data_IF_233462082426
#
_entry.id   IF_233462082426
#
_cell.length_a   1.000
_cell.length_b   1.000
_cell.length_c   1.000
_cell.angle_alpha   90.00
_cell.angle_beta   90.00
_cell.angle_gamma   90.00
#
_symmetry.space_group_name_H-M   'P 1'
#
loop_
_entity.id
_entity.type
_entity.pdbx_description
1 polymer ?
#
# COMPACT_ATOMS: atom_id res chain seq x y z
N UNK A 1 -22.97 15.01 13.39
CA UNK A 1 -21.93 14.27 13.67
C UNK A 1 -22.43 13.57 15.05
N UNK A 2 -22.95 12.71 15.18
CA UNK A 2 -23.84 11.72 16.23
C UNK A 2 -22.25 11.50 17.45
N UNK A 3 -22.45 10.94 17.60
CA UNK A 3 -21.37 10.19 18.88
C UNK A 3 -21.89 8.90 19.65
N UNK A 4 -21.27 7.53 19.72
CA UNK A 4 -21.99 6.89 20.54
C UNK A 4 -20.78 6.45 21.45
N UNK A 5 -20.64 5.05 22.78
CA UNK A 5 -19.94 5.11 23.43
C UNK A 5 -19.91 3.22 24.06
N UNK A 6 -18.97 2.75 24.23
CA UNK A 6 -19.10 1.39 24.16
C UNK A 6 -17.79 0.49 23.65
N UNK A 7 -17.73 -0.38 23.44
CA UNK A 7 -16.53 -1.26 23.00
C UNK A 7 -16.72 -0.91 21.64
N UNK A 8 -17.79 -0.78 21.08
CA UNK A 8 -18.10 -0.53 19.85
C UNK A 8 -19.84 -0.14 19.36
N UNK A 9 -19.40 1.20 18.88
CA UNK A 9 -20.75 2.55 18.65
C UNK A 9 -20.99 3.29 17.51
N UNK A 10 -22.04 2.75 16.86
CA UNK A 10 -22.16 3.80 15.29
C UNK A 10 -23.39 5.49 15.40
N UNK A 11 -22.57 6.14 14.42
CA UNK A 11 -22.84 7.60 14.91
C UNK A 11 -23.02 8.50 13.50
N UNK A 12 -23.75 9.09 13.12
CA UNK A 12 -23.88 9.74 11.66
C UNK A 12 -23.95 11.67 11.63
N UNK A 13 -23.59 12.04 10.48
CA UNK A 13 -23.13 13.46 9.93
C UNK A 13 -22.02 13.32 8.52
N UNK A 14 -21.90 14.99 8.34
CA UNK A 14 -21.21 15.45 7.96
C UNK A 14 -20.23 15.58 8.96
N UNK A 15 -18.85 14.14 9.40
CA UNK A 15 -18.79 13.71 10.62
C UNK A 15 -19.44 12.95 11.40
N UNK A 16 -18.54 12.12 11.99
CA UNK A 16 -18.97 10.85 12.75
C UNK A 16 -17.98 10.44 13.92
N UNK A 17 -18.11 10.17 15.21
CA UNK A 17 -16.87 9.20 15.69
C UNK A 17 -17.86 8.25 16.38
N UNK A 18 -17.43 7.17 16.35
CA UNK A 18 -18.05 5.80 16.82
C UNK A 18 -16.27 5.56 18.28
N UNK A 19 -15.97 5.11 18.98
CA UNK A 19 -15.04 4.71 19.54
C UNK A 19 -15.40 3.96 20.98
N UNK A 20 -14.68 2.42 20.73
CA UNK A 20 -14.22 2.00 22.07
C UNK A 20 -12.82 1.14 21.53
N UNK A 21 -12.96 -0.32 22.01
CA UNK A 21 -12.22 -0.94 21.29
C UNK A 21 -12.25 -1.27 19.80
N UNK A 22 -13.51 -0.25 18.97
CA UNK A 22 -13.35 -0.12 17.68
C UNK A 22 -14.45 0.96 17.29
N UNK A 23 -13.92 2.19 16.17
CA UNK A 23 -14.52 3.43 15.97
C UNK A 23 -15.14 3.49 14.76
N UNK A 24 -16.16 3.26 13.89
CA UNK A 24 -16.31 4.39 12.45
C UNK A 24 -16.62 5.48 12.56
N UNK A 25 -15.86 6.53 11.75
CA UNK A 25 -16.16 7.88 11.54
C UNK A 25 -16.53 7.99 9.93
N UNK A 26 -17.74 8.73 9.38
CA UNK A 26 -17.87 9.48 8.16
C UNK A 26 -17.50 10.79 8.25
N UNK A 27 -17.24 11.15 7.09
CA UNK A 27 -18.03 12.72 6.59
C UNK A 27 -18.05 13.48 5.34
N UNK A 28 -18.56 12.78 4.24
CA UNK A 28 -18.68 11.52 4.15
C UNK A 28 -17.48 10.62 3.58
N UNK A 29 -16.82 10.03 4.60
CA UNK A 29 -15.32 9.91 4.89
C UNK A 29 -15.34 8.95 5.97
N UNK A 30 -15.84 7.44 5.40
CA UNK A 30 -16.27 6.71 6.36
C UNK A 30 -14.79 5.61 7.37
N UNK A 31 -14.51 5.69 8.59
CA UNK A 31 -13.22 5.20 9.08
C UNK A 31 -13.26 3.94 10.40
N UNK A 32 -13.05 2.80 10.45
CA UNK A 32 -13.10 2.12 11.84
C UNK A 32 -11.95 2.10 13.06
N UNK A 33 -11.92 2.24 14.01
CA UNK A 33 -11.19 1.68 15.23
C UNK A 33 -11.20 2.18 16.46
N UNK A 34 -10.94 1.54 17.82
CA UNK A 34 -10.01 0.34 17.89
C UNK A 34 -8.73 0.43 18.93
N UNK A 35 -8.19 -0.72 18.86
CA UNK A 35 -6.77 -0.25 19.03
C UNK A 35 -6.07 -0.98 17.63
N UNK A 36 -7.36 0.25 16.66
CA UNK A 36 -7.79 -0.77 15.32
C UNK A 36 -8.22 0.32 14.20
N UNK A 37 -7.59 1.80 13.89
CA UNK A 37 -8.05 2.78 13.61
C UNK A 37 -7.88 3.84 12.49
N UNK A 38 -8.57 4.69 12.30
CA UNK A 38 -8.19 6.29 11.85
C UNK A 38 -8.00 6.21 10.30
N UNK A 39 -8.37 7.79 9.18
CA UNK A 39 -9.71 8.79 9.58
C UNK A 39 -9.85 9.26 8.67
N UNK A 40 -10.10 10.35 8.59
CA UNK A 40 -11.28 10.83 7.67
C UNK A 40 -11.35 11.92 6.11
N UNK A 41 -11.43 10.77 5.01
CA UNK A 41 -11.86 11.44 3.68
C UNK A 41 -12.61 10.76 2.83
N UNK A 42 -12.70 11.02 1.39
CA UNK A 42 -14.29 10.57 0.97
C UNK A 42 -14.54 9.24 0.60
N UNK A 43 -15.48 8.32 1.18
CA UNK A 43 -15.38 7.21 1.52
C UNK A 43 -14.03 6.12 1.62
N UNK A 44 -14.60 5.53 2.57
CA UNK A 44 -13.47 4.93 3.09
C UNK A 44 -13.85 3.36 3.73
N UNK A 45 -13.09 2.43 3.94
CA UNK A 45 -13.57 1.50 5.22
C UNK A 45 -12.04 0.88 5.62
N UNK A 46 -12.24 0.48 6.97
CA UNK A 46 -10.86 -0.23 7.68
C UNK A 46 -11.12 -1.43 8.45
N UNK A 47 -10.22 -2.75 8.23
CA UNK A 47 -10.33 -3.58 8.80
C UNK A 47 -9.06 -4.18 9.24
N UNK A 48 -8.68 -3.75 10.87
CA UNK A 48 -7.45 -3.97 11.48
C UNK A 48 -6.54 -3.25 12.31
N UNK A 49 -5.64 -3.84 13.13
CA UNK A 49 -4.88 -2.73 14.16
C UNK A 49 -4.10 -1.83 14.18
N UNK A 50 -4.48 -0.18 14.72
CA UNK A 50 -3.31 0.96 14.66
C UNK A 50 -3.36 1.62 13.44
N UNK A 51 -4.28 1.45 12.29
CA UNK A 51 -4.13 2.29 11.00
C UNK A 51 -4.27 3.97 10.71
N UNK A 52 -4.01 4.33 9.80
CA UNK A 52 -3.91 5.46 9.22
C UNK A 52 -4.51 6.28 7.99
N UNK A 53 -5.98 6.41 7.94
CA UNK A 53 -6.08 6.47 6.43
C UNK A 53 -6.08 8.42 6.52
N UNK A 54 -5.50 8.68 5.24
CA UNK A 54 -6.08 10.33 4.89
C UNK A 54 -6.40 10.10 3.22
N UNK A 55 -7.50 10.50 2.61
CA UNK A 55 -7.77 10.83 1.17
C UNK A 55 -8.95 10.00 0.86
N UNK A 56 -9.33 9.42 -0.34
CA UNK A 56 -10.64 8.50 -0.81
C UNK A 56 -10.59 7.89 -1.49
N UNK A 57 -11.93 6.88 -1.18
CA UNK A 57 -11.86 5.63 -1.48
C UNK A 57 -10.98 4.58 -1.08
N UNK A 58 -10.61 4.55 0.25
CA UNK A 58 -9.31 3.54 0.48
C UNK A 58 -9.85 2.42 1.41
N UNK A 59 -9.23 1.01 1.81
CA UNK A 59 -10.34 0.21 1.84
C UNK A 59 -8.54 -1.04 2.81
N UNK A 60 -8.02 -0.27 3.64
CA UNK A 60 -7.49 -1.01 4.72
C UNK A 60 -7.30 -2.16 5.24
N UNK A 61 -6.30 -3.34 5.31
CA UNK A 61 -6.37 -4.37 6.19
C UNK A 61 -5.15 -4.58 6.67
N UNK A 62 -5.09 -4.95 7.80
CA UNK A 62 -4.30 -5.12 8.52
C UNK A 62 -3.74 -4.45 9.58
N UNK A 63 -2.62 -4.69 10.13
CA UNK A 63 -1.61 -3.75 11.30
C UNK A 63 -0.52 -2.88 10.68
N UNK A 64 -0.86 -1.65 11.62
CA UNK A 64 -0.21 0.26 11.10
C UNK A 64 0.04 0.02 9.51
N UNK A 65 -1.14 -0.08 8.83
CA UNK A 65 -1.41 0.62 7.67
C UNK A 65 -1.71 2.06 7.91
N UNK A 66 -0.85 3.01 6.52
CA UNK A 66 -1.02 4.22 6.34
C UNK A 66 -1.18 4.76 5.06
N UNK A 67 -2.79 4.87 4.89
CA UNK A 67 -2.20 5.01 3.51
C UNK A 67 -3.30 6.63 2.98
N UNK A 68 -1.80 7.49 2.79
CA UNK A 68 -2.69 8.81 1.96
C UNK A 68 -2.60 8.92 0.24
N UNK A 69 -4.06 9.21 0.03
CA UNK A 69 -4.31 9.29 -1.67
C UNK A 69 -5.73 9.15 -2.09
N UNK A 70 -5.75 8.15 -2.88
CA UNK A 70 -7.12 8.02 -3.78
C UNK A 70 -6.96 6.36 -4.08
N UNK A 71 -8.21 5.62 -4.10
CA UNK A 71 -8.37 4.25 -4.54
C UNK A 71 -6.88 3.23 -3.83
N UNK A 72 -6.97 3.40 -2.42
CA UNK A 72 -5.96 2.50 -2.13
C UNK A 72 -6.26 0.97 -1.23
N UNK A 73 -5.65 -0.12 -1.02
CA UNK A 73 -6.57 -0.97 -0.76
C UNK A 73 -5.24 -1.91 0.05
N UNK A 74 -4.63 -1.54 1.23
CA UNK A 74 -3.19 -2.39 1.51
C UNK A 74 -4.06 -3.45 2.85
N UNK A 75 -3.05 -4.55 2.44
CA UNK A 75 -3.32 -5.65 3.41
C UNK A 75 -2.08 -6.32 4.07
N UNK A 76 -1.95 -6.22 5.16
CA UNK A 76 -1.09 -6.33 5.84
C UNK A 76 -0.11 -6.00 7.16
N UNK A 77 0.69 -5.87 7.11
CA UNK A 77 1.45 -5.30 8.39
C UNK A 77 2.71 -3.98 8.00
N UNK A 78 2.46 -3.10 8.82
CA UNK A 78 3.45 -1.82 8.64
C UNK A 78 3.31 -1.44 7.13
N UNK A 79 2.59 -0.59 6.86
CA UNK A 79 2.40 -0.61 5.15
C UNK A 79 1.73 0.56 5.11
N UNK A 80 2.57 1.69 4.40
CA UNK A 80 2.28 3.27 4.16
C UNK A 80 2.33 3.33 2.53
N UNK A 81 1.09 4.29 2.22
CA UNK A 81 0.94 4.15 0.82
C UNK A 81 0.73 6.07 0.32
N UNK A 82 1.42 6.22 -1.04
CA UNK A 82 1.18 7.61 -1.27
C UNK A 82 0.99 7.53 -2.87
N UNK A 83 -0.24 8.49 -2.91
CA UNK A 83 -0.76 8.19 -4.38
C UNK A 83 -2.04 7.77 -4.52
N UNK A 84 -1.66 6.84 -5.89
CA UNK A 84 -3.39 6.30 -6.14
C UNK A 84 -3.45 5.20 -7.13
N UNK A 85 -4.72 4.18 -6.63
CA UNK A 85 -4.78 3.12 -7.02
C UNK A 85 -3.57 1.98 -6.40
N UNK A 86 -3.52 1.73 -5.90
CA UNK A 86 -2.84 0.50 -4.91
C UNK A 86 -3.21 -0.50 -4.01
N UNK A 87 -2.49 -1.32 -4.19
CA UNK A 87 -3.14 -2.51 -3.48
C UNK A 87 -1.53 -3.14 -3.21
N UNK A 88 -0.99 -2.82 -2.42
CA UNK A 88 0.12 -3.79 -1.50
C UNK A 88 -0.83 -4.87 -0.93
N UNK A 89 0.01 -6.04 -0.85
CA UNK A 89 -0.07 -7.40 0.08
C UNK A 89 0.99 -7.79 0.61
N UNK A 90 1.26 -7.54 2.33
CA UNK A 90 2.57 -8.45 3.05
C UNK A 90 2.76 -7.75 4.50
N UNK A 91 3.98 -7.24 4.28
CA UNK A 91 4.88 -6.65 5.16
C UNK A 91 5.82 -5.70 4.98
N UNK A 92 6.01 -4.39 5.44
CA UNK A 92 6.76 -3.11 5.27
C UNK A 92 6.77 -2.96 3.67
N UNK A 93 6.16 -2.51 3.26
CA UNK A 93 5.43 -2.10 2.18
C UNK A 93 5.12 -0.88 1.73
N UNK A 94 6.04 0.49 0.89
CA UNK A 94 6.26 1.79 0.86
C UNK A 94 6.10 1.70 -0.64
N UNK A 95 5.04 1.78 -1.20
CA UNK A 95 4.67 2.39 -2.66
C UNK A 95 4.40 4.00 -2.18
N UNK A 96 5.10 4.65 -3.17
CA UNK A 96 4.69 5.78 -3.71
C UNK A 96 4.35 5.88 -5.57
N UNK A 97 3.18 6.42 -5.71
CA UNK A 97 3.09 6.72 -6.96
C UNK A 97 1.39 6.23 -7.34
N UNK A 98 1.74 5.54 -8.08
CA UNK A 98 0.45 4.73 -9.52
C UNK A 98 0.41 3.88 -10.16
N UNK A 99 -0.91 3.11 -9.41
CA UNK A 99 -1.21 1.73 -10.33
C UNK A 99 -0.43 0.61 -9.63
N UNK A 100 0.33 0.84 -8.46
CA UNK A 100 1.56 -0.13 -7.56
C UNK A 100 0.24 -1.46 -7.26
N UNK A 101 0.61 -2.85 -7.06
CA UNK A 101 0.70 -3.65 -6.71
C UNK A 101 1.54 -4.47 -6.24
N UNK A 102 2.94 -4.73 -4.93
CA UNK A 102 3.59 -5.26 -4.70
C UNK A 102 2.98 -6.61 -3.68
N UNK A 103 3.73 -7.64 -3.27
CA UNK A 103 3.32 -8.74 -2.66
C UNK A 103 4.46 -9.16 -2.07
N UNK A 104 4.27 -8.86 -1.11
CA UNK A 104 5.61 -9.70 -0.15
C UNK A 104 6.34 -8.84 1.18
N UNK A 105 7.42 -8.75 1.49
CA UNK A 105 8.05 -8.13 2.39
C UNK A 105 9.43 -7.21 2.22
N UNK A 106 9.34 -6.10 2.86
CA UNK A 106 10.53 -4.68 2.40
C UNK A 106 10.13 -4.32 1.01
N UNK A 107 9.14 -4.32 0.68
CA UNK A 107 8.97 -3.46 -0.43
C UNK A 107 8.65 -1.81 -0.59
N UNK A 108 9.71 -1.17 -1.46
CA UNK A 108 9.40 -0.08 -1.70
C UNK A 108 9.49 0.47 -3.15
N UNK A 109 8.56 1.02 -3.80
CA UNK A 109 8.01 1.13 -4.99
C UNK A 109 8.19 3.01 -5.09
N UNK A 110 8.63 3.17 -6.17
CA UNK A 110 8.52 4.65 -7.12
C UNK A 110 7.90 4.97 -8.52
N UNK A 111 7.28 5.40 -8.64
CA UNK A 111 6.95 5.89 -9.76
C UNK A 111 5.40 5.07 -10.86
N UNK A 112 5.21 4.61 -11.27
CA UNK A 112 3.66 3.87 -11.68
C UNK A 112 3.64 2.66 -12.68
N UNK A 113 2.17 2.38 -12.43
CA UNK A 113 2.20 0.49 -13.28
C UNK A 113 3.04 -0.28 -12.96
N UNK A 114 3.23 -0.80 -11.75
CA UNK A 114 3.96 -1.58 -11.28
C UNK A 114 3.04 -2.69 -10.28
N UNK A 115 3.48 -4.42 -10.79
CA UNK A 115 3.00 -5.39 -10.20
C UNK A 115 4.09 -6.16 -9.31
N UNK A 116 4.22 -6.08 -8.39
CA UNK A 116 5.75 -6.92 -7.96
C UNK A 116 5.59 -7.88 -6.99
N UNK A 117 5.99 -8.99 -7.03
CA UNK A 117 6.27 -10.24 -6.12
C UNK A 117 7.39 -10.65 -5.28
N UNK A 118 7.96 -10.71 -4.07
CA UNK A 118 8.79 -11.12 -3.23
C UNK A 118 9.41 -10.10 -2.49
N UNK A 119 10.54 -10.02 -2.25
CA UNK A 119 11.19 -9.92 -0.52
C UNK A 119 12.28 -8.93 -0.79
N UNK A 120 12.35 -7.85 0.22
CA UNK A 120 13.65 -6.85 -0.23
C UNK A 120 13.35 -6.10 -1.76
N UNK A 121 12.88 -5.56 -1.80
CA UNK A 121 12.57 -4.91 -3.41
C UNK A 121 12.42 -3.64 -3.10
N UNK A 122 13.68 -2.75 -3.92
CA UNK A 122 13.43 -1.30 -4.44
C UNK A 122 13.10 -1.16 -6.06
N UNK A 123 12.46 -0.64 -6.52
CA UNK A 123 12.47 -0.59 -8.00
C UNK A 123 11.90 1.12 -8.10
N UNK A 124 12.54 1.87 -8.72
CA UNK A 124 11.97 3.34 -9.83
C UNK A 124 11.61 2.79 -10.62
N UNK A 125 10.44 3.80 -11.42
CA UNK A 125 9.91 3.46 -12.85
C UNK A 125 8.62 3.37 -13.06
N UNK A 126 8.49 2.94 -14.10
CA UNK A 126 7.29 2.84 -15.36
C UNK A 126 6.98 1.32 -15.76
N UNK A 127 5.73 0.75 -15.58
CA UNK A 127 5.99 -0.62 -16.21
C UNK A 127 6.59 -1.98 -15.75
N UNK A 128 7.09 -1.89 -14.44
CA UNK A 128 7.77 -3.18 -13.96
C UNK A 128 7.28 -4.33 -13.34
N UNK A 129 7.98 -5.39 -13.81
CA UNK A 129 7.28 -6.76 -13.73
C UNK A 129 8.21 -7.59 -12.69
N UNK A 130 8.52 -7.60 -11.79
CA UNK A 130 9.62 -8.90 -11.44
C UNK A 130 8.77 -9.90 -10.50
N UNK A 131 9.48 -11.04 -10.37
CA UNK A 131 9.25 -12.10 -8.90
C UNK A 131 10.87 -12.27 -8.61
N UNK A 132 10.87 -11.93 -7.44
CA UNK A 132 12.21 -12.17 -6.92
C UNK A 132 12.48 -11.64 -5.39
N UNK A 133 13.77 -11.70 -4.60
CA UNK A 133 14.92 -11.95 -3.52
C UNK A 133 15.49 -10.74 -4.50
N UNK A 134 15.88 -9.75 -3.49
CA UNK A 134 16.73 -8.70 -3.50
C UNK A 134 16.72 -7.76 -4.87
N UNK A 135 15.97 -7.33 -4.44
CA UNK A 135 15.64 -6.53 -6.38
C UNK A 135 15.99 -4.87 -6.70
N UNK A 136 16.91 -4.34 -7.43
CA UNK A 136 17.10 -2.91 -6.99
C UNK A 136 17.06 -2.09 -8.31
N UNK A 137 16.23 -1.45 -8.68
CA UNK A 137 15.86 -1.24 -10.36
C UNK A 137 15.57 0.42 -10.41
N UNK A 138 15.76 0.80 -12.12
CA UNK A 138 15.73 2.31 -12.05
C UNK A 138 14.74 1.77 -13.29
N UNK A 139 14.44 2.40 -14.25
CA UNK A 139 13.76 1.98 -15.59
C UNK A 139 12.33 2.08 -16.40
N UNK A 140 12.26 1.59 -16.95
CA UNK A 140 11.17 1.20 -17.68
C UNK A 140 11.01 0.21 -18.71
N UNK A 141 10.23 -0.68 -18.59
CA UNK A 141 9.50 -2.43 -18.92
C UNK A 141 10.71 -3.45 -18.25
N UNK A 142 10.45 -3.61 -17.19
CA UNK A 142 11.34 -4.61 -16.73
C UNK A 142 10.78 -5.69 -15.86
N UNK A 143 10.92 -6.81 -16.46
CA UNK A 143 10.46 -8.02 -16.05
C UNK A 143 11.49 -8.82 -15.55
N UNK A 144 12.09 -9.51 -14.36
CA UNK A 144 13.16 -9.50 -14.13
C UNK A 144 12.68 -11.06 -13.07
N UNK A 145 13.48 -12.24 -13.01
CA UNK A 145 12.77 -13.31 -11.87
C UNK A 145 14.31 -14.05 -11.48
N UNK A 146 14.11 -13.86 -10.28
CA UNK A 146 15.41 -14.81 -9.31
C UNK A 146 15.60 -14.40 -8.47
N UNK A 147 16.79 -13.69 -8.21
CA UNK A 147 17.29 -13.59 -6.89
C UNK A 147 18.56 -12.38 -7.30
N UNK A 148 18.52 -11.39 -6.43
CA UNK A 148 20.11 -10.33 -6.58
C UNK A 148 19.88 -9.66 -7.73
N UNK A 149 19.01 -9.44 -8.10
CA UNK A 149 18.77 -8.73 -9.41
C UNK A 149 19.09 -7.22 -9.60
N UNK A 150 20.03 -6.50 -10.29
CA UNK A 150 19.54 -5.47 -10.86
C UNK A 150 19.64 -4.69 -11.61
N UNK A 151 18.95 -3.40 -12.00
CA UNK A 151 18.87 -2.98 -13.42
C UNK A 151 18.65 -1.61 -13.78
N UNK A 152 19.17 -1.36 -14.80
CA UNK A 152 19.14 0.06 -14.94
C UNK A 152 18.69 0.36 -16.61
N UNK A 153 17.80 1.62 -16.73
CA UNK A 153 17.40 1.93 -18.13
C UNK A 153 16.62 1.43 -19.18
N UNK A 154 16.64 0.33 -20.07
CA UNK A 154 15.14 0.44 -21.00
C UNK A 154 14.74 -1.36 -20.70
N UNK A 155 14.18 -1.78 -21.81
CA UNK A 155 13.40 -3.23 -21.90
C UNK A 155 14.34 -4.31 -21.12
N UNK A 156 13.86 -4.57 -19.94
CA UNK A 156 14.81 -5.83 -19.82
C UNK A 156 14.45 -7.00 -18.87
N UNK A 157 14.21 -8.49 -19.29
CA UNK A 157 13.75 -9.84 -19.30
C UNK A 157 14.45 -10.61 -18.37
N UNK A 158 15.17 -10.61 -17.93
CA UNK A 158 16.07 -11.15 -17.33
C UNK A 158 15.77 -12.66 -16.39
N UNK A 159 16.26 -13.55 -16.32
CA UNK A 159 15.84 -14.85 -15.28
C UNK A 159 17.25 -15.42 -15.05
N UNK A 160 17.60 -15.33 -13.57
CA UNK A 160 18.98 -15.65 -12.50
C UNK A 160 18.85 -14.92 -11.56
N UNK A 161 19.98 -16.06 -10.71
CA UNK A 161 20.91 -15.25 -10.05
C UNK A 161 21.88 -13.90 -10.08
N UNK A 162 21.92 -13.41 -9.23
CA UNK A 162 23.04 -12.41 -9.46
C UNK A 162 23.16 -11.69 -10.63
N UNK A 163 21.68 -11.20 -11.21
CA UNK A 163 21.73 -10.61 -12.36
C UNK A 163 21.53 -8.78 -12.37
N UNK A 164 22.77 -8.40 -13.25
CA UNK A 164 23.37 -7.37 -13.45
C UNK A 164 23.07 -6.68 -15.31
N UNK A 165 22.62 -7.19 -15.27
CA UNK A 165 22.00 -6.63 -17.41
C UNK A 165 22.44 -4.87 -17.48
N UNK A 166 23.62 -4.53 -18.14
CA UNK A 166 23.67 -3.44 -18.54
C UNK A 166 22.64 -2.81 -19.00
N UNK A 167 22.09 -1.04 -18.87
CA UNK A 167 21.10 -1.05 -19.40
C UNK A 167 21.38 0.00 -20.74
N UNK A 168 21.11 -0.81 -22.18
CA UNK A 168 20.92 -0.17 -23.27
C UNK A 168 19.40 -0.12 -23.88
#
# INVERSE_FOLDING_TARGET
MLILVGYSTTPDGRKKVHVGYDTTLAGRRQVPGGYRTTLAGGRQVHVGYGTTLAGRRQVPGGYRTTPDGQKQVPVGYSTTLAGRRQVPVGYSTTPDGRKHVPVGYSTTLAGGKQFHVGYSTTPDGRKQVPVGYSTTRAGRIQVPVGYSTTLAGGKQFPVGYSTTPDGT
#
